data_IF_348998012416
#
_entry.id   IF_348998012416
#
_cell.length_a   1.000
_cell.length_b   1.000
_cell.length_c   1.000
_cell.angle_alpha   90.00
_cell.angle_beta   90.00
_cell.angle_gamma   90.00
#
_symmetry.space_group_name_H-M   'P 1'
#
loop_
_entity.id
_entity.type
_entity.pdbx_description
1 polymer ?
#
# COMPACT_ATOMS: atom_id res chain seq x y z
N UNK A 1 14.15 12.72 2.69
CA UNK A 1 13.38 12.65 1.61
C UNK A 1 12.97 11.08 0.86
N UNK A 2 11.46 11.50 0.35
CA UNK A 2 10.78 10.03 0.39
C UNK A 2 10.47 10.07 -1.04
N UNK A 3 11.00 8.77 -1.96
CA UNK A 3 10.57 8.55 -2.91
C UNK A 3 9.08 7.98 -3.41
N UNK A 4 8.41 8.72 -3.93
CA UNK A 4 7.21 7.92 -4.61
C UNK A 4 7.57 7.01 -6.00
N UNK A 5 7.13 6.00 -5.97
CA UNK A 5 7.24 5.18 -7.67
C UNK A 5 6.48 5.56 -8.45
N UNK A 6 7.40 6.23 -9.35
CA UNK A 6 6.55 6.74 -10.56
C UNK A 6 6.65 5.73 -11.76
N UNK A 7 5.26 4.93 -11.81
CA UNK A 7 5.33 4.18 -12.72
C UNK A 7 4.01 4.08 -13.75
N UNK A 8 3.44 5.81 -13.24
CA UNK A 8 2.41 6.34 -14.32
C UNK A 8 1.18 5.71 -14.16
N UNK A 9 1.40 5.03 -13.09
CA UNK A 9 -0.39 4.51 -12.04
C UNK A 9 -0.62 5.19 -10.83
N UNK A 10 -1.60 5.33 -10.42
CA UNK A 10 -1.79 6.26 -9.26
C UNK A 10 -2.67 7.43 -9.21
N UNK A 11 -3.21 7.61 -7.88
CA UNK A 11 -3.47 9.04 -7.58
C UNK A 11 -2.43 9.53 -6.28
N UNK A 12 -1.42 10.26 -7.54
CA UNK A 12 -0.19 10.46 -7.20
C UNK A 12 0.02 12.04 -6.32
N UNK A 13 -0.85 12.99 -7.03
CA UNK A 13 -0.96 14.22 -6.28
C UNK A 13 -1.46 14.66 -4.96
N UNK A 14 -2.45 13.29 -4.53
CA UNK A 14 -3.19 14.04 -3.32
C UNK A 14 -2.23 13.06 -2.43
N UNK A 15 -1.64 12.34 -2.42
CA UNK A 15 -0.27 11.13 -1.33
C UNK A 15 0.54 12.30 -1.67
N UNK A 16 1.13 12.99 -2.61
CA UNK A 16 2.49 13.86 -2.35
C UNK A 16 1.73 15.25 -1.86
N UNK A 17 0.77 15.87 -1.71
CA UNK A 17 0.14 16.86 -0.87
C UNK A 17 0.00 16.23 0.93
N UNK A 18 -0.62 15.06 1.06
CA UNK A 18 -0.63 14.65 2.00
C UNK A 18 0.88 14.78 2.44
N UNK A 19 1.97 14.26 2.44
CA UNK A 19 3.02 13.67 2.99
C UNK A 19 3.87 15.22 2.78
N UNK A 20 3.48 16.37 2.12
CA UNK A 20 4.41 17.31 2.06
C UNK A 20 3.36 18.22 3.12
N UNK A 21 2.63 17.81 3.58
CA UNK A 21 1.87 18.39 4.45
C UNK A 21 2.09 18.24 5.85
N UNK A 22 2.51 16.53 5.85
CA UNK A 22 3.44 15.82 7.07
C UNK A 22 4.64 16.55 7.38
N UNK A 23 5.01 17.56 6.20
CA UNK A 23 6.51 17.91 6.38
C UNK A 23 7.20 17.05 5.57
N UNK A 24 7.32 16.54 5.17
CA UNK A 24 8.30 15.28 4.19
C UNK A 24 8.93 15.97 3.20
N UNK A 25 9.83 15.81 2.55
CA UNK A 25 10.13 15.92 1.31
C UNK A 25 10.12 14.71 0.69
N UNK A 26 9.29 15.03 -0.70
CA UNK A 26 9.07 14.15 -1.35
C UNK A 26 9.58 14.28 -2.75
N UNK A 27 9.66 13.35 -4.03
CA UNK A 27 10.01 13.05 -4.94
C UNK A 27 9.36 12.07 -5.50
N UNK A 28 8.50 12.16 -6.89
CA UNK A 28 7.76 11.40 -7.45
C UNK A 28 8.84 11.01 -8.97
N UNK A 29 9.28 9.62 -8.93
CA UNK A 29 10.61 9.34 -9.79
C UNK A 29 10.54 7.82 -10.32
N UNK A 30 11.29 7.45 -10.96
CA UNK A 30 11.28 6.41 -11.54
C UNK A 30 12.80 6.16 -11.33
N UNK A 31 13.91 7.42 -11.61
CA UNK A 31 14.93 7.17 -11.73
C UNK A 31 15.58 6.69 -10.55
N UNK A 32 16.68 5.71 -10.87
CA UNK A 32 17.49 4.71 -9.84
C UNK A 32 18.06 5.53 -9.07
N UNK A 33 18.72 6.45 -9.19
CA UNK A 33 19.67 7.38 -8.79
C UNK A 33 18.89 7.85 -7.54
N UNK A 34 17.74 8.35 -7.67
CA UNK A 34 16.58 9.17 -6.95
C UNK A 34 16.33 8.38 -5.67
N UNK A 35 15.80 7.13 -6.52
CA UNK A 35 15.32 6.21 -5.47
C UNK A 35 16.33 5.18 -4.66
N UNK A 36 17.82 5.16 -5.37
CA UNK A 36 18.85 4.81 -4.29
C UNK A 36 19.16 5.81 -3.09
N UNK A 37 18.76 7.21 -3.34
CA UNK A 37 19.38 8.19 -2.19
C UNK A 37 18.43 8.19 -1.59
N UNK A 38 16.95 8.16 -1.99
CA UNK A 38 15.67 8.46 -0.83
C UNK A 38 15.93 7.78 0.43
N UNK A 39 15.54 8.56 1.61
CA UNK A 39 15.30 7.85 2.83
C UNK A 39 14.14 6.32 3.01
N UNK A 40 13.34 7.03 2.65
CA UNK A 40 12.25 5.58 2.19
C UNK A 40 11.35 5.50 0.86
N UNK A 41 10.76 4.56 0.85
CA UNK A 41 10.12 4.04 -0.88
C UNK A 41 8.94 4.35 -0.54
N UNK A 42 7.45 4.71 -0.90
CA UNK A 42 6.54 4.62 -1.09
C UNK A 42 6.13 4.05 -2.58
N UNK A 43 5.47 2.92 -2.56
CA UNK A 43 4.75 2.08 -4.11
C UNK A 43 3.36 2.68 -3.91
N UNK A 44 3.04 3.70 -4.57
CA UNK A 44 1.65 4.00 -4.42
C UNK A 44 0.75 3.02 -5.25
N UNK A 45 -0.34 2.86 -5.69
CA UNK A 45 -0.86 2.62 -6.81
C UNK A 45 -2.99 2.53 -6.98
N UNK A 46 -3.28 2.78 -8.18
CA UNK A 46 -4.46 2.60 -8.36
C UNK A 46 -4.85 1.89 -9.60
N UNK A 47 -5.76 0.92 -10.07
CA UNK A 47 -5.84 0.35 -11.27
C UNK A 47 -5.83 -0.53 -11.20
N UNK A 48 -5.03 -1.51 -12.20
CA UNK A 48 -5.45 -3.19 -12.20
C UNK A 48 -4.09 -3.49 -12.10
N UNK A 49 -3.93 -4.63 -11.59
CA UNK A 49 -2.46 -5.19 -10.66
C UNK A 49 -1.95 -5.57 -11.78
N UNK A 50 -2.55 -6.74 -13.02
CA UNK A 50 -1.63 -7.28 -14.48
C UNK A 50 -0.46 -5.75 -14.72
N UNK A 51 -1.40 -4.66 -14.97
CA UNK A 51 -1.10 -3.52 -15.56
C UNK A 51 0.27 -2.83 -15.18
N UNK A 52 0.18 -2.77 -13.63
CA UNK A 52 1.39 -2.12 -12.63
C UNK A 52 2.43 -3.11 -12.96
N UNK A 53 1.95 -4.83 -12.74
CA UNK A 53 3.11 -5.73 -13.03
C UNK A 53 3.87 -5.62 -14.17
N UNK A 54 3.40 -5.40 -15.15
CA UNK A 54 3.60 -5.02 -16.56
C UNK A 54 4.87 -3.64 -16.55
N UNK A 55 3.72 -2.43 -15.91
CA UNK A 55 4.68 -1.25 -16.21
C UNK A 55 6.06 -1.46 -15.39
N UNK A 56 5.56 -1.88 -13.95
CA UNK A 56 6.97 -2.01 -13.41
C UNK A 56 8.26 -2.62 -13.92
N UNK A 57 7.84 -3.49 -14.52
CA UNK A 57 9.21 -5.05 -15.77
C UNK A 57 8.98 -3.70 -16.67
N UNK A 58 8.90 -2.95 -18.12
CA UNK A 58 9.24 -2.14 -18.35
C UNK A 58 10.05 -1.41 -18.54
N UNK A 59 9.78 -0.39 -17.36
CA UNK A 59 10.47 0.16 -16.09
C UNK A 59 11.42 0.04 -15.72
N UNK A 60 12.00 -1.23 -15.81
CA UNK A 60 13.09 -1.90 -15.29
C UNK A 60 12.88 -1.62 -13.45
N UNK A 61 11.83 -1.52 -13.11
CA UNK A 61 12.03 -1.12 -11.37
C UNK A 61 11.70 -2.07 -10.54
N UNK A 62 11.75 -3.61 -11.19
CA UNK A 62 11.76 -4.82 -10.44
C UNK A 62 13.27 -4.92 -9.58
N UNK A 63 13.85 -5.17 -10.21
CA UNK A 63 14.99 -5.56 -9.53
C UNK A 63 15.46 -4.44 -8.54
N UNK A 64 15.29 -3.28 -8.88
CA UNK A 64 15.54 -2.46 -8.08
C UNK A 64 14.94 -1.95 -6.97
N UNK A 65 13.50 -1.59 -6.69
CA UNK A 65 13.08 -2.10 -5.89
C UNK A 65 12.65 -3.63 -4.69
N UNK A 66 13.50 -4.76 -5.67
CA UNK A 66 13.95 -5.92 -4.55
C UNK A 66 15.17 -5.63 -4.04
N UNK A 67 16.05 -4.82 -4.52
CA UNK A 67 17.07 -4.37 -3.56
C UNK A 67 16.93 -3.57 -2.32
N UNK A 68 15.99 -2.21 -2.85
CA UNK A 68 15.93 -1.59 -1.47
C UNK A 68 14.71 -1.68 -0.82
N UNK A 69 13.75 -2.73 -1.08
CA UNK A 69 12.95 -2.94 0.50
C UNK A 69 13.71 -3.86 1.76
N UNK A 70 14.83 -3.98 1.04
CA UNK A 70 15.90 -4.54 2.42
C UNK A 70 16.69 -3.77 3.04
N UNK A 71 16.78 -2.64 1.92
CA UNK A 71 17.64 -1.40 2.50
C UNK A 71 17.24 -0.45 3.38
N UNK A 72 15.72 -0.21 3.58
CA UNK A 72 15.25 1.19 3.49
C UNK A 72 13.34 1.16 3.80
N UNK A 73 12.86 1.55 4.57
CA UNK A 73 11.59 1.44 4.80
C UNK A 73 10.39 1.80 3.56
N UNK A 74 9.50 0.66 3.25
CA UNK A 74 9.00 0.30 1.80
C UNK A 74 7.69 0.18 1.77
N UNK A 75 6.88 1.33 1.96
CA UNK A 75 5.25 0.93 1.87
C UNK A 75 4.77 0.73 0.76
N UNK A 76 3.60 0.04 0.66
CA UNK A 76 2.91 0.09 -0.49
C UNK A 76 1.65 0.65 0.21
N UNK A 77 0.69 1.67 -0.58
CA UNK A 77 -0.66 2.15 -0.62
C UNK A 77 -1.59 1.56 -1.40
N UNK A 78 -2.92 1.04 -1.68
CA UNK A 78 -3.71 0.31 -1.85
C UNK A 78 -3.42 -1.01 -3.00
N UNK A 79 -3.04 -0.38 -4.05
CA UNK A 79 -2.62 -1.50 -5.05
C UNK A 79 -0.91 -1.98 -5.06
N UNK A 80 -0.16 -0.68 -4.27
CA UNK A 80 1.02 -0.66 -3.94
C UNK A 80 0.94 -1.97 -2.45
N UNK A 81 0.52 -1.93 -2.25
CA UNK A 81 0.31 -2.92 -0.92
C UNK A 81 -0.08 -4.63 -1.83
N UNK A 82 -0.95 -4.07 -2.29
CA UNK A 82 -1.59 -5.78 -3.05
C UNK A 82 -0.42 -6.19 -3.60
N UNK A 83 0.53 -5.43 -4.68
CA UNK A 83 1.62 -5.47 -5.57
C UNK A 83 3.11 -6.23 -4.76
N UNK A 84 3.12 -6.09 -3.54
CA UNK A 84 3.71 -6.65 -2.64
C UNK A 84 3.59 -8.13 -2.48
N UNK A 85 2.53 -8.95 -2.47
CA UNK A 85 2.18 -10.55 -2.62
C UNK A 85 2.66 -11.07 -3.24
N UNK A 86 2.76 -12.21 -3.35
CA UNK A 86 3.20 -13.27 -3.93
C UNK A 86 2.01 -13.48 -5.42
N UNK A 87 0.78 -13.86 -5.91
CA UNK A 87 0.22 -13.53 -6.79
C UNK A 87 -1.06 -12.55 -6.75
N UNK A 88 -2.00 -12.40 -7.92
CA UNK A 88 -3.33 -11.82 -7.87
C UNK A 88 -3.88 -12.19 -9.03
N UNK A 89 -5.41 -12.68 -8.76
CA UNK A 89 -6.14 -13.14 -9.26
C UNK A 89 -6.85 -12.37 -10.30
N UNK A 90 -6.39 -10.87 -9.98
CA UNK A 90 -6.40 -9.55 -11.00
C UNK A 90 -5.76 -9.94 -11.96
N UNK A 91 -6.07 -10.32 -13.48
CA UNK A 91 -4.79 -10.70 -14.44
C UNK A 91 -4.36 -12.26 -14.72
N UNK A 92 -4.42 -12.96 -13.12
CA UNK A 92 -3.51 -13.85 -13.58
C UNK A 92 -2.16 -14.16 -13.48
N UNK A 93 -1.85 -13.35 -12.40
CA UNK A 93 -0.23 -12.98 -12.66
C UNK A 93 0.63 -12.48 -10.83
N UNK A 94 2.09 -12.89 -10.90
CA UNK A 94 2.40 -12.26 -9.90
C UNK A 94 3.13 -11.52 -9.35
N UNK A 95 3.18 -11.35 -8.81
CA UNK A 95 3.10 -10.33 -7.90
C UNK A 95 5.07 -9.61 -7.45
N UNK A 96 5.46 -8.93 -6.70
CA UNK A 96 6.68 -8.49 -6.16
C UNK A 96 7.11 -10.01 -5.37
N UNK A 97 6.38 -10.52 -4.41
CA UNK A 97 6.32 -11.50 -3.79
C UNK A 97 7.36 -10.67 -2.67
N UNK A 98 7.09 -9.86 -1.60
CA UNK A 98 7.77 -9.73 -0.86
C UNK A 98 6.69 -10.08 0.72
N UNK A 99 5.64 -10.22 0.70
CA UNK A 99 4.88 -10.89 1.39
C UNK A 99 4.22 -12.23 0.89
N UNK A 100 3.85 -13.42 2.13
CA UNK A 100 3.26 -14.42 1.66
C UNK A 100 1.60 -13.97 1.71
N UNK A 101 1.25 -14.30 0.70
CA UNK A 101 -0.42 -14.26 0.70
C UNK A 101 -0.96 -14.31 -0.84
N UNK A 102 -1.88 -13.98 -1.44
CA UNK A 102 -2.78 -13.73 -2.52
C UNK A 102 -3.65 -13.16 -2.03
N UNK A 103 -3.95 -12.20 -3.81
CA UNK A 103 -4.64 -10.94 -3.93
C UNK A 103 -5.90 -11.81 -4.63
N UNK A 104 -7.39 -11.33 -3.84
CA UNK A 104 -8.24 -11.96 -4.29
C UNK A 104 -9.70 -11.64 -4.27
N UNK A 105 -10.14 -11.33 -5.39
CA UNK A 105 -11.59 -10.77 -5.68
C UNK A 105 -12.35 -10.63 -4.40
N UNK A 106 -13.13 -9.40 -3.98
CA UNK A 106 -14.00 -9.55 -2.96
C UNK A 106 -15.55 -10.67 -3.51
N UNK A 107 -15.68 -10.92 -2.78
CA UNK A 107 -16.81 -12.09 -2.66
C UNK A 107 -17.81 -11.96 -1.09
N UNK A 108 -19.26 -11.96 -1.97
CA UNK A 108 -19.56 -11.86 -0.63
C UNK A 108 -21.54 -11.28 -1.12
N UNK A 109 -22.32 -10.61 -0.27
CA UNK A 109 -23.53 -10.21 -0.86
C UNK A 109 -23.42 -8.48 -0.77
N UNK A 110 -22.78 -7.97 0.01
CA UNK A 110 -22.32 -6.62 -0.59
C UNK A 110 -21.91 -6.16 -1.66
N UNK A 111 -22.26 -4.47 -2.33
CA UNK A 111 -21.43 -4.37 -3.46
C UNK A 111 -20.23 -4.22 -3.55
N UNK A 112 -19.83 -4.49 -5.08
CA UNK A 112 -18.24 -4.52 -5.37
C UNK A 112 -17.97 -3.87 -6.27
N UNK A 113 -17.26 -2.98 -6.04
CA UNK A 113 -16.02 -2.63 -5.25
C UNK A 113 -16.11 -2.26 -3.36
N UNK A 114 -16.14 -2.31 -2.49
CA UNK A 114 -15.61 -1.77 -1.17
C UNK A 114 -15.29 -1.03 -1.33
N UNK A 115 -16.58 0.38 -1.34
CA UNK A 115 -16.15 1.75 -1.68
C UNK A 115 -17.27 2.68 -0.38
N UNK A 116 -16.69 3.18 0.42
CA UNK A 116 -16.65 4.39 1.38
C UNK A 116 -16.05 4.15 2.28
N UNK A 117 -16.20 4.51 3.79
CA UNK A 117 -15.18 4.92 4.72
C UNK A 117 -15.82 3.61 5.51
N UNK A 118 -15.29 3.05 5.99
CA UNK A 118 -14.93 1.64 7.30
C UNK A 118 -14.27 1.91 8.20
N UNK A 119 -14.72 0.79 9.59
CA UNK A 119 -13.74 1.41 10.33
C UNK A 119 -12.95 -0.16 10.63
N UNK A 120 -11.34 0.33 10.92
CA UNK A 120 -10.44 -0.57 11.10
C UNK A 120 -10.72 -1.28 12.39
N UNK A 121 -10.16 -2.20 12.52
CA UNK A 121 -10.23 -3.38 13.66
C UNK A 121 -8.95 -3.75 13.59
N UNK A 122 -8.62 -2.95 15.05
CA UNK A 122 -7.20 -3.48 15.20
C UNK A 122 -7.44 -3.65 17.17
N UNK A 123 -6.15 -3.88 17.98
CA UNK A 123 -5.67 -4.25 18.95
C UNK A 123 -5.27 -2.65 19.46
N UNK A 124 -4.73 -1.87 18.52
CA UNK A 124 -4.03 -0.53 18.99
C UNK A 124 -5.14 0.47 18.25
N UNK A 125 -5.57 1.73 19.55
CA UNK A 125 -6.41 2.58 19.47
C UNK A 125 -6.67 3.72 18.07
N UNK A 126 -5.15 3.20 17.65
CA UNK A 126 -4.52 4.61 16.74
C UNK A 126 -5.29 3.60 15.61
N UNK A 127 -5.69 2.85 15.22
CA UNK A 127 -6.08 1.78 14.26
C UNK A 127 -7.91 1.34 14.37
N UNK A 128 -8.26 2.34 15.59
CA UNK A 128 -9.67 2.06 15.44
C UNK A 128 -10.67 3.24 14.82
N UNK A 129 -10.52 3.61 13.73
CA UNK A 129 -10.52 4.80 12.86
C UNK A 129 -11.44 4.43 11.72
N UNK A 130 -12.50 5.63 11.41
CA UNK A 130 -12.92 5.29 10.19
C UNK A 130 -12.34 5.72 8.85
N UNK A 131 -11.99 4.58 8.00
CA UNK A 131 -10.93 5.27 6.83
C UNK A 131 -11.34 5.11 5.46
N UNK A 132 -11.02 5.55 4.17
CA UNK A 132 -11.98 5.22 2.95
C UNK A 132 -11.21 4.17 2.37
N UNK A 133 -11.69 3.26 1.86
CA UNK A 133 -11.79 2.14 1.30
C UNK A 133 -12.10 2.84 -0.35
N UNK A 134 -11.51 1.84 -1.81
CA UNK A 134 -11.92 1.91 -3.06
C UNK A 134 -11.26 0.61 -3.69
N UNK A 135 -11.55 -0.56 -3.58
CA UNK A 135 -11.12 -2.29 -4.23
C UNK A 135 -12.24 -2.66 -4.52
N UNK A 136 -11.69 -3.54 -5.56
CA UNK A 136 -12.65 -4.52 -6.04
C UNK A 136 -11.83 -6.28 -5.37
N UNK A 137 -10.38 -5.85 -4.83
CA UNK A 137 -9.81 -7.12 -4.68
C UNK A 137 -9.16 -7.00 -3.45
N UNK A 138 -8.70 -7.87 -2.64
CA UNK A 138 -8.23 -7.92 -1.07
C UNK A 138 -7.27 -8.69 -0.52
N UNK A 139 -5.98 -8.55 0.11
CA UNK A 139 -5.00 -9.23 0.81
C UNK A 139 -6.07 -10.66 1.05
N UNK A 140 -5.28 -11.88 0.87
CA UNK A 140 -5.77 -13.20 1.81
C UNK A 140 -4.41 -13.65 2.38
N UNK A 141 -3.84 -12.89 3.47
CA UNK A 141 -3.05 -13.96 4.14
C UNK A 141 -3.09 -13.83 5.67
N UNK A 142 -2.59 -14.41 6.55
CA UNK A 142 -3.22 -15.01 7.89
C UNK A 142 -1.48 -14.24 8.83
N UNK A 143 -0.55 -13.89 7.49
CA UNK A 143 1.10 -13.45 8.46
C UNK A 143 0.97 -11.96 8.37
N UNK A 144 1.67 -11.54 9.12
CA UNK A 144 1.91 -9.58 9.57
C UNK A 144 0.39 -9.16 9.37
N UNK A 145 -0.59 -9.26 9.63
CA UNK A 145 -1.53 -8.63 10.05
C UNK A 145 -1.59 -7.21 11.07
N UNK A 146 -1.80 -6.44 10.90
CA UNK A 146 -2.05 -5.38 11.92
C UNK A 146 -3.10 -4.44 11.77
N UNK A 147 -3.88 -4.76 11.59
CA UNK A 147 -5.27 -4.36 11.35
C UNK A 147 -6.35 -4.88 9.96
N UNK A 148 -7.39 -5.02 10.47
CA UNK A 148 -8.22 -5.58 9.61
C UNK A 148 -9.80 -4.45 9.19
N UNK A 149 -10.63 -4.73 8.34
CA UNK A 149 -12.00 -4.33 8.16
C UNK A 149 -12.80 -5.14 8.12
N UNK A 150 -14.04 -5.38 8.35
CA UNK A 150 -15.41 -6.28 7.96
C UNK A 150 -16.00 -5.71 6.85
N UNK A 151 -16.25 -6.09 5.96
CA UNK A 151 -16.91 -6.20 4.28
C UNK A 151 -17.49 -7.55 3.88
N UNK A 152 -18.36 -8.23 4.63
CA UNK A 152 -19.23 -9.59 4.53
C UNK A 152 -17.85 -11.02 5.07
N UNK A 153 -16.36 -10.30 4.47
CA UNK A 153 -15.41 -11.11 4.90
C UNK A 153 -14.62 -10.21 5.35
N UNK A 154 -13.59 -10.67 6.22
CA UNK A 154 -12.47 -9.73 6.63
C UNK A 154 -11.64 -9.18 5.42
N UNK A 155 -10.84 -8.18 5.64
CA UNK A 155 -10.52 -8.04 4.63
C UNK A 155 -9.44 -6.92 5.30
N UNK A 156 -7.95 -7.26 4.79
CA UNK A 156 -7.18 -7.15 5.71
C UNK A 156 -6.57 -5.45 5.11
N UNK A 157 -6.49 -4.50 5.86
CA UNK A 157 -6.17 -3.54 5.91
C UNK A 157 -5.20 -2.72 5.91
N UNK A 158 -4.17 -3.42 6.78
CA UNK A 158 -2.67 -3.01 7.13
C UNK A 158 -2.29 -4.36 7.49
N UNK A 159 -0.80 -4.53 6.85
CA UNK A 159 0.43 -5.47 7.32
C UNK A 159 1.57 -4.55 7.22
N UNK A 160 2.21 -5.66 8.48
CA UNK A 160 3.90 -4.91 8.87
C UNK A 160 4.42 -6.02 9.18
N UNK A 161 5.83 -6.26 7.98
CA UNK A 161 7.03 -7.60 8.21
C UNK A 161 7.95 -6.40 8.29
N UNK A 162 9.07 -6.67 9.87
CA UNK A 162 9.80 -5.16 9.51
C UNK A 162 9.33 -4.28 9.34
N UNK A 163 10.64 -3.54 8.09
CA UNK A 163 10.22 -2.28 7.66
C UNK A 163 9.24 -2.18 6.39
N UNK A 164 8.70 -3.38 5.92
CA UNK A 164 7.53 -3.19 5.10
C UNK A 164 6.44 -3.54 5.45
N UNK A 165 5.76 -2.10 4.89
CA UNK A 165 4.19 -1.83 5.49
C UNK A 165 3.36 -1.77 4.17
N UNK A 166 1.64 -2.55 4.26
CA UNK A 166 1.16 -2.41 3.42
C UNK A 166 -0.10 -1.93 4.20
N UNK A 167 -0.70 -0.77 3.44
CA UNK A 167 -2.15 -0.04 3.38
C UNK A 167 -3.30 -0.18 2.76
N UNK A 168 -4.16 -1.47 2.86
CA UNK A 168 -5.19 -1.27 1.74
C UNK A 168 -6.02 0.13 1.47
N UNK A 169 -6.39 0.74 2.44
CA UNK A 169 -6.88 2.01 2.40
C UNK A 169 -6.08 3.25 1.74
N UNK A 170 -7.06 4.39 1.40
CA UNK A 170 -6.21 5.64 0.84
C UNK A 170 -5.71 6.82 2.24
N UNK A 171 -5.05 6.33 2.86
CA UNK A 171 -4.83 7.42 4.12
C UNK A 171 -4.71 8.94 3.59
N UNK A 172 -4.30 9.12 2.68
CA UNK A 172 -4.83 10.45 2.13
C UNK A 172 -5.52 11.16 1.78
N UNK A 173 -6.95 9.83 2.09
CA UNK A 173 -8.27 10.47 1.08
C UNK A 173 -9.12 9.97 3.00
N UNK A 174 -8.63 9.79 3.79
CA UNK A 174 -8.97 9.93 5.71
C UNK A 174 -9.07 10.56 5.82
N UNK A 175 -8.85 11.76 5.83
CA UNK A 175 -9.12 13.03 6.57
C UNK A 175 -7.65 12.74 7.43
N UNK A 176 -7.78 13.73 8.24
CA UNK A 176 -7.27 14.21 9.85
C UNK A 176 -6.45 12.54 10.58
N UNK A 177 -7.08 11.55 10.49
CA UNK A 177 -7.01 10.25 11.15
C UNK A 177 -6.46 9.51 10.11
N UNK A 178 -6.59 9.43 8.54
CA UNK A 178 -5.88 8.98 7.66
C UNK A 178 -4.25 9.81 7.77
N UNK A 179 -4.22 10.60 7.59
CA UNK A 179 -2.69 10.99 7.54
C UNK A 179 -1.63 10.94 9.05
N UNK A 180 -2.85 10.51 10.39
CA UNK A 180 -2.30 10.45 11.40
C UNK A 180 -1.63 9.20 11.23
N UNK A 181 -2.53 8.04 10.92
CA UNK A 181 -1.91 6.60 10.42
C UNK A 181 -0.91 6.85 9.23
N UNK A 182 -0.46 7.33 8.50
CA UNK A 182 0.29 7.69 7.22
C UNK A 182 1.67 7.92 7.95
N UNK A 183 1.15 8.97 8.85
CA UNK A 183 2.70 9.20 9.43
C UNK A 183 3.12 8.42 10.41
N UNK A 184 2.41 7.69 11.20
CA UNK A 184 2.88 6.47 12.20
C UNK A 184 3.62 5.37 10.97
N UNK A 185 2.63 5.23 10.17
CA UNK A 185 3.51 4.26 8.88
C UNK A 185 5.09 4.67 8.57
N UNK A 186 5.26 6.07 8.76
CA UNK A 186 6.37 6.80 8.03
C UNK A 186 7.20 6.83 9.01
N UNK A 187 6.94 6.93 10.50
CA UNK A 187 7.63 6.38 11.59
C UNK A 187 8.13 5.35 11.81
N UNK A 188 7.80 4.40 11.31
CA UNK A 188 8.76 2.47 11.18
C UNK A 188 7.42 1.68 11.68
N UNK A 189 6.33 2.39 11.87
CA UNK A 189 5.34 1.53 11.63
C UNK A 189 4.12 1.59 13.10
N UNK A 190 3.47 -0.16 13.47
CA UNK A 190 2.93 -0.08 14.16
C UNK A 190 3.03 -1.13 15.22
N UNK A 191 4.22 -2.40 14.60
CA UNK A 191 4.70 -3.01 15.94
C UNK A 191 6.15 -2.63 16.11
N UNK A 192 6.01 -2.82 17.74
CA UNK A 192 7.21 -2.56 18.26
C UNK A 192 8.12 -4.16 18.46
#
# INVERSE_FOLDING_TARGET
MIALVDYGLGNIANLTNALEFLGYDVVLTHDLEELEQADQIILPGVGHFKDAMNRLNQLELIPVLNKLKEEKPFIGICLGMQLMFDYSEEGNVDGLGYLPGKVKKITGTLPVPHLGWNKLQATDSLLQQDVYFIHSFKVHTDENVVASASYDEDVVAIVQKDSLIGIQFHPEKSGDKGLEILNQALKGGFIK
#
